data_IF_808514289161
#
_entry.id   IF_808514289161
#
_cell.length_a   1.000
_cell.length_b   1.000
_cell.length_c   1.000
_cell.angle_alpha   90.00
_cell.angle_beta   90.00
_cell.angle_gamma   90.00
#
_symmetry.space_group_name_H-M   'P 1'
#
loop_
_entity.id
_entity.type
_entity.pdbx_description
1 polymer ?
#
# COMPACT_ATOMS: atom_id res chain seq x y z
N UNK A 1 16.69 6.03 1.11
CA UNK A 1 15.41 6.45 2.27
C UNK A 1 15.46 7.65 2.73
N UNK A 2 15.75 9.00 2.32
CA UNK A 2 15.70 10.17 2.54
C UNK A 2 14.64 10.81 2.03
N UNK A 3 14.19 10.78 0.60
CA UNK A 3 13.13 11.38 -0.36
C UNK A 3 11.34 11.01 0.15
N UNK A 4 11.27 10.32 0.59
CA UNK A 4 10.22 9.85 1.43
C UNK A 4 9.34 11.18 2.44
N UNK A 5 10.20 11.20 3.22
CA UNK A 5 9.98 12.03 4.87
C UNK A 5 9.08 13.58 3.74
N UNK A 6 9.96 13.73 3.25
CA UNK A 6 10.04 15.42 2.47
C UNK A 6 8.17 15.23 1.82
N UNK A 7 8.32 14.04 1.14
CA UNK A 7 6.86 13.92 0.23
C UNK A 7 5.51 14.04 1.19
N UNK A 8 6.15 13.07 2.42
CA UNK A 8 4.78 12.61 3.19
C UNK A 8 4.52 14.31 4.18
N UNK A 9 5.62 14.81 4.73
CA UNK A 9 5.31 15.94 5.51
C UNK A 9 4.67 16.85 4.51
N UNK A 10 5.13 17.32 3.24
CA UNK A 10 4.73 18.42 2.00
C UNK A 10 2.85 17.58 2.03
N UNK A 11 2.94 16.81 1.54
CA UNK A 11 1.41 16.15 1.15
C UNK A 11 0.88 16.72 2.72
N UNK A 12 0.89 16.03 4.20
CA UNK A 12 0.66 16.46 5.04
C UNK A 12 0.56 17.92 5.42
N UNK A 13 1.08 18.42 5.37
CA UNK A 13 0.94 19.99 5.65
C UNK A 13 -0.46 20.93 4.75
N UNK A 14 -0.19 20.29 2.93
CA UNK A 14 -1.52 20.99 2.26
C UNK A 14 -2.87 20.03 2.62
N UNK A 15 -2.84 18.73 2.94
CA UNK A 15 -3.89 18.23 3.59
C UNK A 15 -4.43 19.14 4.55
N UNK A 16 -3.69 19.07 5.61
CA UNK A 16 -4.12 20.09 6.79
C UNK A 16 -5.18 21.38 7.29
N UNK A 17 -4.58 22.02 5.47
CA UNK A 17 -5.10 23.35 4.90
C UNK A 17 -6.31 23.34 3.97
N UNK A 18 -6.62 21.87 3.95
CA UNK A 18 -7.91 21.40 2.91
C UNK A 18 -8.95 20.85 3.80
N UNK A 19 -8.39 19.93 4.68
CA UNK A 19 -9.32 18.94 5.32
C UNK A 19 -10.49 19.68 5.78
N UNK A 20 -11.31 19.81 6.07
CA UNK A 20 -12.60 20.70 6.62
C UNK A 20 -12.35 19.78 8.42
N UNK A 21 -13.14 20.42 9.24
CA UNK A 21 -13.39 19.74 10.04
C UNK A 21 -14.12 18.65 10.41
N UNK A 22 -13.70 17.11 10.68
CA UNK A 22 -14.36 15.72 10.32
C UNK A 22 -14.10 14.88 9.23
N UNK A 23 -13.30 15.39 8.84
CA UNK A 23 -12.21 15.23 7.76
C UNK A 23 -11.66 13.92 7.60
N UNK A 24 -11.79 13.17 6.99
CA UNK A 24 -10.64 11.64 6.76
C UNK A 24 -9.56 11.93 5.98
N UNK A 25 -8.47 11.55 5.95
CA UNK A 25 -7.23 11.20 5.49
C UNK A 25 -6.68 9.51 5.30
N UNK A 26 -6.71 9.29 3.86
CA UNK A 26 -5.82 7.84 3.99
C UNK A 26 -4.11 8.43 2.91
N UNK A 27 -3.07 7.68 3.30
CA UNK A 27 -1.88 8.08 2.93
C UNK A 27 -1.50 6.46 2.51
N UNK A 28 -0.58 6.70 1.43
CA UNK A 28 0.25 5.07 1.93
C UNK A 28 1.61 5.71 1.81
N UNK A 29 1.98 4.27 2.71
CA UNK A 29 3.72 4.86 3.59
C UNK A 29 4.28 3.63 3.64
N UNK A 30 5.27 3.47 3.87
CA UNK A 30 6.61 2.69 4.03
C UNK A 30 6.71 2.36 5.44
N UNK A 31 6.18 0.73 6.28
CA UNK A 31 6.91 0.89 7.31
C UNK A 31 7.90 0.82 7.61
N UNK A 32 8.51 1.36 8.60
CA UNK A 32 9.78 1.60 8.92
C UNK A 32 9.75 2.59 9.93
N UNK A 33 11.06 2.49 10.06
CA UNK A 33 11.95 3.41 11.41
C UNK A 33 10.63 4.66 11.95
N UNK A 34 10.59 5.73 10.84
CA UNK A 34 9.70 7.03 10.72
C UNK A 34 8.49 6.42 10.64
N UNK A 35 7.86 5.59 10.60
CA UNK A 35 6.34 5.28 10.83
C UNK A 35 5.53 5.98 12.14
N UNK A 36 6.46 5.41 13.09
CA UNK A 36 5.99 5.61 14.34
C UNK A 36 5.72 7.28 14.33
N UNK A 37 6.99 7.80 14.34
CA UNK A 37 7.23 9.66 14.44
C UNK A 37 5.86 10.33 13.79
N UNK A 38 5.73 9.93 12.81
CA UNK A 38 4.37 10.44 12.01
C UNK A 38 2.95 10.29 12.53
N UNK A 39 2.99 8.77 12.91
CA UNK A 39 1.56 8.33 13.81
C UNK A 39 1.82 9.63 15.09
N UNK A 40 2.64 9.68 15.50
CA UNK A 40 2.64 10.74 16.79
C UNK A 40 2.20 11.63 16.16
N UNK A 41 2.86 12.27 15.52
CA UNK A 41 1.95 13.70 14.97
C UNK A 41 1.10 13.48 13.81
N UNK A 42 0.69 12.42 13.53
CA UNK A 42 -1.15 12.89 13.17
C UNK A 42 -1.78 12.86 14.09
N UNK A 43 -1.41 12.24 15.32
CA UNK A 43 -2.61 11.96 16.46
C UNK A 43 -3.04 13.38 16.97
N UNK A 44 -2.46 14.06 16.93
CA UNK A 44 -2.46 15.20 17.46
C UNK A 44 -3.63 16.27 16.47
N UNK A 45 -3.78 15.75 15.36
CA UNK A 45 -4.54 16.18 14.10
C UNK A 45 -5.76 15.61 13.98
N UNK A 46 -6.01 14.27 14.55
CA UNK A 46 -6.90 13.37 13.83
C UNK A 46 -7.13 12.27 15.59
N UNK A 47 -8.92 12.03 15.16
CA UNK A 47 -9.15 11.92 16.65
C UNK A 47 -8.71 10.23 16.48
N UNK A 48 -8.84 9.74 15.60
CA UNK A 48 -8.13 8.35 15.37
C UNK A 48 -7.07 8.34 14.03
N UNK A 49 -5.71 7.32 14.76
CA UNK A 49 -4.97 7.28 13.78
C UNK A 49 -4.46 5.83 13.91
N UNK A 50 -4.92 4.55 12.27
CA UNK A 50 -4.66 3.39 12.29
C UNK A 50 -3.65 3.51 11.36
N UNK A 51 -2.61 2.27 11.35
CA UNK A 51 -1.92 1.69 10.36
C UNK A 51 -2.46 0.15 9.85
N UNK A 52 -2.83 0.23 8.50
CA UNK A 52 -4.13 -0.42 7.67
C UNK A 52 -2.85 -1.27 6.49
N UNK A 53 -2.74 -2.39 6.47
CA UNK A 53 -2.48 -3.49 5.76
C UNK A 53 -3.71 -4.15 4.82
N UNK A 54 -4.45 -3.74 3.74
CA UNK A 54 -5.18 -3.95 3.27
C UNK A 54 -4.87 -5.68 2.02
N UNK A 55 -5.86 -6.76 2.13
CA UNK A 55 -5.86 -7.69 1.21
C UNK A 55 -5.54 -7.73 -0.02
N UNK A 56 -5.42 -6.57 -1.05
CA UNK A 56 -4.93 -5.71 -2.09
C UNK A 56 -3.66 -5.66 -2.17
N UNK A 57 -2.96 -5.43 -0.83
CA UNK A 57 -1.38 -5.29 -0.55
C UNK A 57 -0.61 -6.19 -0.42
N UNK A 58 0.50 -6.43 -0.84
CA UNK A 58 1.39 -7.60 -0.86
C UNK A 58 1.98 -7.85 0.21
N UNK A 59 1.87 -9.03 1.06
CA UNK A 59 2.23 -9.23 2.22
C UNK A 59 3.58 -9.49 2.78
N UNK A 60 4.44 -9.80 1.70
CA UNK A 60 6.06 -9.14 1.65
C UNK A 60 6.24 -7.89 1.06
N UNK A 61 5.17 -6.96 1.21
CA UNK A 61 5.76 -5.09 0.89
C UNK A 61 5.64 -5.41 2.44
N UNK A 62 6.44 -3.48 1.91
CA UNK A 62 6.76 -3.50 3.40
C UNK A 62 5.86 -1.65 3.04
N UNK A 63 5.29 -1.81 2.48
CA UNK A 63 4.13 -0.56 2.29
C UNK A 63 2.96 -1.13 2.95
N UNK A 64 2.34 -0.04 3.54
CA UNK A 64 0.91 0.38 4.46
C UNK A 64 -0.07 1.56 3.75
N UNK A 65 -1.06 1.92 4.60
CA UNK A 65 -1.77 2.72 4.60
C UNK A 65 -1.77 3.41 5.85
N UNK A 66 -1.79 4.58 6.00
CA UNK A 66 -2.29 5.56 7.50
C UNK A 66 -3.57 6.11 7.14
N UNK A 67 -4.77 5.59 7.78
CA UNK A 67 -6.37 5.77 7.94
C UNK A 67 -6.31 6.62 9.01
N UNK A 68 -6.31 7.95 8.77
CA UNK A 68 -6.94 9.23 9.75
C UNK A 68 -7.96 9.84 9.92
N UNK A 69 -8.59 9.62 11.26
CA UNK A 69 -9.97 9.63 11.05
C UNK A 69 -10.72 10.94 12.01
N UNK A 70 -11.45 11.70 11.55
CA UNK A 70 -11.88 12.66 12.30
C UNK A 70 -11.13 13.68 12.56
N UNK A 71 -10.55 14.86 11.47
CA UNK A 71 -9.77 15.58 11.82
C UNK A 71 -10.38 17.22 12.60
N UNK A 72 -9.76 17.45 13.60
CA UNK A 72 -9.68 18.25 14.90
C UNK A 72 -9.62 19.49 14.20
N UNK A 73 -8.79 20.01 13.39
CA UNK A 73 -8.74 21.58 12.94
C UNK A 73 -7.43 21.65 13.67
N UNK A 74 -6.43 22.09 13.25
CA UNK A 74 -4.98 22.54 14.26
C UNK A 74 -5.59 23.79 15.58
N UNK A 75 -6.23 23.06 16.59
CA UNK A 75 -5.96 23.55 17.97
C UNK A 75 -4.63 22.81 18.63
N UNK A 76 -3.76 23.55 18.52
CA UNK A 76 -2.98 22.50 19.48
C UNK A 76 -3.23 22.92 20.72
N UNK A 77 -3.91 21.58 21.15
CA UNK A 77 -3.76 21.20 22.34
C UNK A 77 -2.11 21.29 23.10
N UNK A 78 -1.84 21.60 24.15
CA UNK A 78 -0.38 21.42 24.61
C UNK A 78 -0.30 19.74 25.14
N UNK A 79 -0.71 18.80 24.62
CA UNK A 79 -0.50 17.68 25.43
C UNK A 79 0.38 16.68 24.86
N UNK A 80 1.46 16.29 25.28
CA UNK A 80 2.77 15.69 25.00
C UNK A 80 2.35 14.39 24.60
N UNK A 81 2.41 14.38 23.36
CA UNK A 81 1.74 12.53 22.27
C UNK A 81 2.57 11.99 22.71
N UNK A 82 2.68 10.90 23.59
CA UNK A 82 3.20 9.54 23.76
C UNK A 82 4.04 8.65 22.55
N UNK A 83 4.76 8.94 22.49
CA UNK A 83 5.34 8.08 21.33
C UNK A 83 5.17 6.67 21.41
N UNK A 84 3.40 6.35 21.42
CA UNK A 84 2.97 5.33 21.12
C UNK A 84 3.33 4.41 19.67
N UNK A 85 3.36 2.84 19.51
CA UNK A 85 3.10 2.71 18.54
C UNK A 85 1.76 2.26 17.86
N UNK A 86 1.64 2.67 16.34
CA UNK A 86 0.56 2.86 15.94
C UNK A 86 -0.15 1.42 15.75
N UNK A 87 -1.44 1.63 16.47
CA UNK A 87 -2.24 0.46 16.37
C UNK A 87 -2.31 -0.22 15.14
N UNK A 88 -1.82 -1.53 14.42
CA UNK A 88 -1.62 -1.93 13.24
C UNK A 88 -3.78 -2.54 12.48
N UNK A 89 -4.20 -2.53 11.59
CA UNK A 89 -5.12 -3.26 11.02
C UNK A 89 -5.05 -4.08 10.72
N UNK A 90 -4.78 -5.20 10.01
CA UNK A 90 -4.67 -6.09 8.73
C UNK A 90 -6.35 -6.13 8.13
N UNK A 91 -6.16 -5.52 7.17
CA UNK A 91 -8.25 -5.66 6.73
C UNK A 91 -7.92 -7.10 5.88
N UNK A 92 -8.56 -8.13 6.44
CA UNK A 92 -8.71 -9.43 5.69
C UNK A 92 -9.24 -10.67 6.73
N UNK A 93 -9.22 -11.53 6.08
CA UNK A 93 -9.29 -12.77 6.94
C UNK A 93 -8.00 -13.47 6.30
N UNK A 94 -6.98 -14.15 7.47
CA UNK A 94 -5.73 -14.96 7.25
C UNK A 94 -6.16 -15.74 6.21
N UNK A 95 -6.90 -16.43 6.08
CA UNK A 95 -7.16 -17.88 5.00
C UNK A 95 -7.66 -17.31 3.60
N UNK A 96 -7.62 -16.08 3.23
CA UNK A 96 -7.87 -15.73 1.75
C UNK A 96 -6.96 -14.95 1.22
N UNK A 97 -7.28 -14.95 -0.07
CA UNK A 97 -6.56 -14.42 -1.25
C UNK A 97 -5.79 -13.73 -0.65
N UNK A 98 -4.62 -13.60 -1.03
CA UNK A 98 -3.84 -12.65 -1.09
C UNK A 98 -3.10 -11.65 -2.48
N UNK A 99 -2.24 -10.92 -2.45
CA UNK A 99 -1.94 -10.18 -3.98
C UNK A 99 -0.66 -10.73 -4.47
N UNK A 100 0.04 -12.14 -3.50
CA UNK A 100 1.09 -12.77 -3.95
C UNK A 100 1.12 -13.92 -4.24
N UNK A 101 0.17 -14.43 -3.73
CA UNK A 101 0.12 -15.79 -4.69
C UNK A 101 -0.38 -16.34 -6.13
N UNK A 102 0.39 -16.72 -6.73
CA UNK A 102 -0.40 -17.52 -8.09
C UNK A 102 -0.76 -18.73 -7.51
N UNK A 103 -1.94 -18.38 -7.04
CA UNK A 103 -3.13 -19.76 -6.27
C UNK A 103 -3.35 -20.99 -7.04
N UNK A 104 -3.24 -22.17 -6.90
CA UNK A 104 -3.45 -23.27 -7.43
C UNK A 104 -5.00 -22.87 -7.86
N UNK A 105 -5.43 -22.46 -8.73
CA UNK A 105 -7.16 -22.64 -9.40
C UNK A 105 -7.87 -23.84 -9.41
N UNK A 106 -8.91 -23.98 -8.95
CA UNK A 106 -9.43 -24.83 -8.15
C UNK A 106 -10.00 -25.95 -9.21
N UNK A 107 -9.53 -27.17 -8.76
CA UNK A 107 -10.06 -28.33 -10.04
C UNK A 107 -11.39 -28.07 -10.35
N UNK A 108 -11.54 -27.99 -12.21
CA UNK A 108 -12.46 -27.73 -12.81
C UNK A 108 -12.39 -26.12 -13.70
N UNK A 109 -10.88 -25.10 -13.26
CA UNK A 109 -10.87 -23.83 -13.82
C UNK A 109 -10.66 -24.03 -15.02
N UNK A 110 -11.75 -23.05 -15.91
CA UNK A 110 -11.30 -22.79 -17.68
C UNK A 110 -10.66 -21.41 -17.45
N UNK A 111 -9.45 -21.55 -17.90
CA UNK A 111 -8.81 -20.28 -18.38
C UNK A 111 -9.48 -19.99 -19.83
N UNK A 112 -9.92 -18.59 -19.67
CA UNK A 112 -10.52 -17.99 -20.96
C UNK A 112 -9.40 -17.27 -21.67
N UNK A 113 -9.79 -17.03 -22.86
CA UNK A 113 -8.84 -16.71 -23.60
C UNK A 113 -9.18 -14.99 -23.19
N UNK A 114 -7.64 -14.13 -23.01
CA UNK A 114 -8.10 -12.83 -22.79
C UNK A 114 -8.89 -12.31 -23.94
N UNK A 115 -9.64 -11.19 -23.52
CA UNK A 115 -10.37 -10.35 -24.69
C UNK A 115 -9.40 -9.61 -25.46
N UNK A 116 -8.57 -9.47 -24.99
CA UNK A 116 -7.46 -8.30 -25.56
C UNK A 116 -6.44 -9.23 -25.20
N UNK A 117 -5.85 -9.54 -26.64
CA UNK A 117 -4.63 -9.89 -26.53
C UNK A 117 -2.90 -8.59 -26.06
N UNK A 118 -2.21 -9.18 -24.93
CA UNK A 118 -1.63 -7.75 -25.23
C UNK A 118 -0.39 -7.56 -25.90
N UNK A 119 -0.58 -6.13 -26.51
CA UNK A 119 0.21 -5.66 -27.68
C UNK A 119 1.56 -6.34 -27.90
N UNK A 120 2.12 -6.80 -26.35
CA UNK A 120 3.46 -7.54 -26.88
C UNK A 120 3.65 -8.33 -25.56
N UNK A 121 3.34 -9.11 -25.80
CA UNK A 121 3.16 -10.10 -24.93
C UNK A 121 4.33 -10.30 -24.30
N UNK A 122 4.81 -10.53 -22.75
CA UNK A 122 6.23 -10.97 -22.43
C UNK A 122 6.79 -12.16 -22.87
N UNK A 123 6.16 -13.11 -23.64
CA UNK A 123 6.33 -14.72 -23.75
C UNK A 123 6.92 -13.82 -25.47
N UNK A 124 6.54 -13.38 -26.40
CA UNK A 124 7.05 -13.00 -27.55
C UNK A 124 7.93 -13.37 -28.07
N UNK A 125 8.85 -13.07 -27.31
CA UNK A 125 10.38 -13.62 -28.21
C UNK A 125 11.00 -15.21 -27.77
N UNK A 126 9.93 -15.28 -26.75
CA UNK A 126 10.52 -17.04 -26.71
C UNK A 126 9.16 -17.69 -27.64
N UNK A 127 7.98 -17.48 -28.01
CA UNK A 127 7.18 -17.85 -28.77
C UNK A 127 8.36 -18.00 -30.41
N UNK A 128 8.99 -16.67 -30.16
CA UNK A 128 9.92 -16.39 -32.04
C UNK A 128 10.94 -17.39 -31.61
N UNK A 129 11.56 -17.71 -30.67
CA UNK A 129 12.74 -18.12 -30.64
C UNK A 129 12.21 -20.10 -30.89
N UNK A 130 11.17 -20.29 -30.27
CA UNK A 130 10.70 -21.69 -30.30
C UNK A 130 10.57 -21.67 -32.10
N UNK A 131 9.69 -20.65 -32.92
CA UNK A 131 9.31 -20.82 -34.02
C UNK A 131 10.38 -20.75 -34.80
N UNK A 132 12.15 -20.19 -35.10
CA UNK A 132 12.93 -19.87 -34.98
C UNK A 132 14.02 -21.43 -35.22
N UNK A 133 13.34 -22.33 -34.06
CA UNK A 133 14.21 -23.20 -33.59
C UNK A 133 15.56 -23.00 -33.24
N UNK A 134 15.77 -21.93 -32.18
CA UNK A 134 16.64 -21.40 -31.80
C UNK A 134 16.84 -22.25 -29.99
N UNK A 135 17.50 -23.13 -29.88
CA UNK A 135 17.25 -23.30 -28.39
C UNK A 135 17.67 -22.26 -27.22
N UNK A 136 17.11 -22.16 -26.21
CA UNK A 136 17.19 -21.07 -25.43
C UNK A 136 18.91 -20.99 -25.02
N UNK A 137 19.85 -20.12 -25.17
CA UNK A 137 21.16 -20.16 -24.20
C UNK A 137 21.05 -20.86 -22.84
N UNK A 138 22.07 -22.07 -22.48
CA UNK A 138 22.04 -22.55 -21.34
C UNK A 138 22.70 -21.01 -20.78
N UNK A 139 22.19 -21.03 -19.24
CA UNK A 139 22.85 -19.99 -18.75
C UNK A 139 24.02 -20.89 -17.42
#
# INVERSE_FOLDING_TARGET
MYVQSRLLTSALTLTLHILRPGGNLVAKIFRGRNADVLHAQLRTYFSRVVVAKPRSSRASSVEAFLVCLGFRGGQRDEQGGETGVAPFVACGDLAAFDADASYRLPGGHVSLEPVQRPIAPPYKRAVEMRASGEQRPRL
#
